data_IF_579108755062
#
_entry.id   IF_579108755062
#
_cell.length_a   1.000
_cell.length_b   1.000
_cell.length_c   1.000
_cell.angle_alpha   90.00
_cell.angle_beta   90.00
_cell.angle_gamma   90.00
#
_symmetry.space_group_name_H-M   'P 1'
#
loop_
_entity.id
_entity.type
_entity.pdbx_description
1 polymer ?
#
# COMPACT_ATOMS: atom_id res chain seq x y z
N UNK A 1 65.10 -36.58 15.78
CA UNK A 1 63.68 -36.95 15.03
C UNK A 1 62.42 -36.02 15.42
N UNK A 2 62.71 -34.72 15.50
CA UNK A 2 61.65 -33.36 16.30
C UNK A 2 60.77 -33.79 15.15
N UNK A 3 59.47 -34.14 15.33
CA UNK A 3 57.87 -33.76 14.46
C UNK A 3 57.62 -32.68 14.45
N UNK A 4 57.39 -31.90 13.51
CA UNK A 4 56.59 -30.17 13.93
C UNK A 4 54.95 -30.60 13.57
N UNK A 5 54.06 -30.37 14.54
CA UNK A 5 53.19 -30.79 14.50
C UNK A 5 52.12 -28.97 13.84
N UNK A 6 52.19 -29.17 12.85
CA UNK A 6 51.50 -27.73 12.28
C UNK A 6 49.47 -27.63 12.39
N UNK A 7 50.04 -26.87 13.18
CA UNK A 7 48.21 -26.37 13.55
C UNK A 7 47.64 -25.12 12.46
N UNK A 8 46.78 -26.43 11.78
CA UNK A 8 45.85 -25.52 10.69
C UNK A 8 44.83 -24.57 11.63
N UNK A 9 45.17 -23.61 11.87
CA UNK A 9 43.93 -22.20 11.88
C UNK A 9 42.77 -22.31 10.89
N UNK A 10 41.56 -22.86 10.73
CA UNK A 10 40.53 -22.17 10.45
C UNK A 10 39.65 -21.11 10.96
N UNK A 11 40.02 -19.79 10.00
CA UNK A 11 39.27 -19.07 10.50
C UNK A 11 37.57 -19.17 9.88
N UNK A 12 36.77 -19.25 10.53
CA UNK A 12 35.46 -19.05 10.35
C UNK A 12 35.27 -17.73 9.95
N UNK A 13 34.58 -17.35 8.83
CA UNK A 13 34.49 -16.10 8.04
C UNK A 13 33.01 -15.74 8.76
N UNK A 14 32.60 -15.31 10.28
CA UNK A 14 30.99 -15.10 10.38
C UNK A 14 31.02 -14.26 9.25
N UNK A 15 29.59 -14.23 8.14
CA UNK A 15 28.96 -13.51 7.60
C UNK A 15 27.97 -12.86 8.49
N UNK A 16 28.34 -11.75 8.72
CA UNK A 16 27.58 -10.45 9.28
C UNK A 16 26.68 -10.75 8.91
N UNK A 17 25.25 -10.68 8.94
CA UNK A 17 24.22 -10.46 8.18
C UNK A 17 23.74 -9.40 8.82
N UNK A 18 24.09 -8.11 7.33
CA UNK A 18 23.73 -7.07 7.65
C UNK A 18 22.52 -6.84 7.67
N UNK A 19 21.43 -6.08 9.27
CA UNK A 19 20.54 -6.14 9.40
C UNK A 19 20.38 -4.41 8.76
N UNK A 20 20.29 -4.96 7.21
CA UNK A 20 19.87 -3.93 5.89
C UNK A 20 17.66 -3.70 6.58
N UNK A 21 17.24 -3.08 7.11
CA UNK A 21 15.69 -2.84 7.25
C UNK A 21 15.46 -2.95 5.56
N UNK A 22 14.25 -3.12 5.64
CA UNK A 22 13.44 -3.29 4.33
C UNK A 22 13.92 -1.95 3.54
N UNK A 23 13.79 -2.09 2.05
CA UNK A 23 13.75 -0.66 1.53
C UNK A 23 12.64 -0.26 1.14
N UNK A 24 12.97 1.23 0.93
CA UNK A 24 11.86 2.05 1.12
C UNK A 24 10.96 1.82 0.02
N UNK A 25 9.95 2.00 -0.40
CA UNK A 25 9.10 1.78 -1.74
C UNK A 25 9.29 2.64 -3.08
N UNK A 26 9.78 2.23 -4.07
CA UNK A 26 9.99 3.40 -5.50
C UNK A 26 8.87 3.34 -5.73
N UNK A 27 7.81 3.01 -5.74
CA UNK A 27 6.28 3.09 -6.03
C UNK A 27 5.77 1.86 -5.62
N UNK A 28 4.01 1.59 -5.86
CA UNK A 28 3.18 1.13 -5.74
C UNK A 28 2.32 0.75 -6.39
N UNK A 29 2.06 -0.58 -6.78
CA UNK A 29 0.98 -1.13 -7.67
C UNK A 29 -0.39 -1.79 -6.92
N UNK A 30 -1.08 -1.17 -7.29
CA UNK A 30 -2.52 -1.71 -6.85
C UNK A 30 -2.97 -2.92 -8.28
N UNK A 31 -3.47 -4.02 -7.96
CA UNK A 31 -4.45 -4.67 -8.92
C UNK A 31 -5.68 -4.84 -8.36
N UNK A 32 -6.65 -4.12 -8.57
CA UNK A 32 -7.89 -4.40 -8.53
C UNK A 32 -8.74 -5.74 -8.08
N UNK A 33 -8.65 -6.42 -9.34
CA UNK A 33 -9.12 -7.67 -10.00
C UNK A 33 -8.17 -8.84 -9.00
N UNK A 34 -7.47 -8.78 -8.27
CA UNK A 34 -6.60 -9.60 -7.96
C UNK A 34 -6.69 -9.46 -6.43
N UNK A 35 -7.26 -8.25 -5.66
CA UNK A 35 -7.48 -7.69 -4.32
C UNK A 35 -5.91 -7.37 -3.69
N UNK A 36 -4.60 -7.05 -4.67
CA UNK A 36 -3.87 -7.21 -4.14
C UNK A 36 -2.87 -6.12 -4.22
N UNK A 37 -2.34 -5.56 -3.40
CA UNK A 37 -1.21 -4.40 -3.68
C UNK A 37 0.01 -4.64 -3.34
N UNK A 38 1.23 -3.96 -3.96
CA UNK A 38 2.67 -4.74 -3.82
C UNK A 38 3.69 -3.45 -3.45
N UNK A 39 4.47 -3.03 -2.91
CA UNK A 39 5.92 -2.38 -2.97
C UNK A 39 7.32 -2.52 -3.84
N UNK A 40 7.41 -1.92 -4.44
CA UNK A 40 8.19 -2.26 -5.66
C UNK A 40 9.51 -1.51 -5.44
N UNK A 41 10.51 -1.82 -5.22
CA UNK A 41 11.50 -1.32 -5.77
C UNK A 41 12.84 -1.45 -6.33
N UNK A 42 13.80 -0.77 -7.36
CA UNK A 42 13.99 -1.30 -8.80
C UNK A 42 13.26 -1.84 -9.60
N UNK A 43 12.35 -2.10 -9.93
CA UNK A 43 11.08 -2.42 -10.42
C UNK A 43 10.54 -3.71 -10.06
N UNK A 44 11.27 -4.54 -9.07
CA UNK A 44 10.78 -5.70 -8.17
C UNK A 44 9.52 -5.47 -7.53
N UNK A 45 8.44 -6.20 -7.25
CA UNK A 45 7.64 -6.34 -6.31
C UNK A 45 8.58 -6.80 -4.66
N UNK A 46 8.91 -6.67 -3.74
CA UNK A 46 9.26 -7.05 -3.19
C UNK A 46 8.60 -7.19 -1.25
N UNK A 47 7.19 -6.70 -0.93
CA UNK A 47 6.02 -6.65 -0.24
C UNK A 47 4.62 -7.22 -0.75
N UNK A 48 3.70 -8.08 -0.64
CA UNK A 48 2.25 -7.93 -1.14
C UNK A 48 1.65 -7.83 0.02
N UNK A 49 0.16 -7.37 -0.34
CA UNK A 49 -0.73 -7.41 1.11
C UNK A 49 -2.19 -7.73 0.33
N UNK A 50 -2.89 -8.29 0.87
CA UNK A 50 -4.09 -8.82 0.60
C UNK A 50 -4.86 -7.20 0.93
N UNK A 51 -5.51 -6.81 -0.18
CA UNK A 51 -6.43 -5.48 0.09
C UNK A 51 -7.83 -5.93 0.09
N UNK A 52 -8.94 -4.65 0.35
CA UNK A 52 -10.37 -4.53 0.87
C UNK A 52 -10.33 -3.05 -0.29
N UNK A 53 -11.54 -3.14 -0.98
CA UNK A 53 -11.68 -1.69 -2.07
C UNK A 53 -13.31 -1.26 -1.76
N UNK A 54 -13.80 -0.42 -2.64
CA UNK A 54 -15.09 0.27 -2.56
C UNK A 54 -15.48 -0.76 -2.73
N UNK A 55 -16.97 -0.70 -2.21
CA UNK A 55 -18.34 -1.57 -2.29
C UNK A 55 -18.95 -2.00 -3.51
N UNK A 56 -18.64 -1.02 -4.59
CA UNK A 56 -18.59 -1.56 -5.64
C UNK A 56 -16.94 -1.33 -6.65
N UNK A 57 -16.50 -2.72 -6.65
CA UNK A 57 -14.95 -2.40 -6.61
C UNK A 57 -15.16 -2.42 -8.64
N UNK A 58 -15.47 -2.66 -9.17
CA UNK A 58 -15.79 -2.51 -10.69
C UNK A 58 -15.75 -1.66 -11.73
N UNK A 59 -14.62 -0.89 -12.28
CA UNK A 59 -14.45 0.16 -13.19
C UNK A 59 -13.69 1.63 -12.09
N UNK A 60 -13.33 2.82 -13.12
CA UNK A 60 -12.62 3.57 -12.47
C UNK A 60 -13.92 3.96 -11.60
N UNK A 61 -13.35 5.04 -10.86
CA UNK A 61 -13.84 6.37 -9.54
C UNK A 61 -13.91 7.29 -10.66
N UNK A 62 -15.85 7.55 -10.60
CA UNK A 62 -15.92 8.60 -11.61
C UNK A 62 -16.61 10.33 -10.63
N UNK A 63 -17.56 9.36 -10.11
CA UNK A 63 -18.17 10.65 -9.14
C UNK A 63 -18.11 9.93 -7.60
N UNK A 64 -18.49 10.85 -7.02
CA UNK A 64 -18.63 10.72 -5.16
C UNK A 64 -19.80 10.24 -5.46
N UNK A 65 -19.51 9.10 -3.96
CA UNK A 65 -21.17 8.30 -3.79
C UNK A 65 -20.66 7.10 -4.63
N UNK A 66 -20.43 6.35 -5.58
CA UNK A 66 -20.20 5.28 -6.77
C UNK A 66 -19.71 4.51 -5.90
N UNK A 67 -18.84 4.41 -4.96
CA UNK A 67 -18.15 3.45 -4.25
C UNK A 67 -17.04 2.72 -5.05
N UNK A 68 -16.45 3.49 -5.80
CA UNK A 68 -15.26 3.20 -6.68
C UNK A 68 -14.03 3.67 -6.10
N UNK A 69 -13.30 2.40 -6.23
CA UNK A 69 -11.44 2.88 -6.04
C UNK A 69 -11.06 3.58 -7.66
N UNK A 70 -10.38 4.19 -7.49
CA UNK A 70 -9.80 5.36 -8.76
C UNK A 70 -8.92 4.07 -9.60
N UNK A 71 -8.83 4.03 -10.77
CA UNK A 71 -7.87 3.42 -12.09
C UNK A 71 -6.92 4.62 -12.81
N UNK A 72 -5.51 4.15 -12.67
CA UNK A 72 -4.83 4.72 -13.56
C UNK A 72 -3.36 5.31 -12.42
N UNK A 73 -2.50 6.47 -12.71
CA UNK A 73 -1.52 6.71 -12.15
C UNK A 73 -1.75 8.21 -11.16
N UNK A 74 -1.46 7.58 -9.81
CA UNK A 74 -1.41 8.84 -9.10
C UNK A 74 0.00 8.98 -8.15
N UNK A 75 -0.29 9.93 -7.06
CA UNK A 75 0.89 10.17 -6.37
C UNK A 75 0.50 9.68 -4.54
N UNK A 76 0.63 8.72 -3.74
CA UNK A 76 1.02 9.41 -2.59
C UNK A 76 1.25 10.43 -1.73
N UNK A 77 0.69 11.49 -1.99
CA UNK A 77 0.87 12.89 -1.41
C UNK A 77 1.18 13.28 -0.19
N UNK A 78 0.49 12.78 0.73
CA UNK A 78 0.61 12.91 2.58
C UNK A 78 -0.10 11.43 3.28
N UNK A 79 0.76 11.42 4.28
CA UNK A 79 0.52 10.48 5.38
C UNK A 79 -0.38 11.39 6.14
N UNK A 80 -1.70 10.67 6.97
CA UNK A 80 -2.27 11.10 7.99
C UNK A 80 -2.63 10.06 9.32
N UNK A 81 -1.80 11.04 10.41
CA UNK A 81 -1.43 9.85 11.57
C UNK A 81 -2.88 9.98 12.76
N UNK A 82 -3.63 11.22 12.22
CA UNK A 82 -5.00 11.39 13.35
C UNK A 82 -6.02 10.54 12.59
N UNK A 83 -5.94 9.27 11.44
CA UNK A 83 -7.07 9.08 10.67
C UNK A 83 -7.81 8.26 11.34
N UNK A 84 -9.60 7.87 11.38
CA UNK A 84 -10.75 7.42 12.12
C UNK A 84 -10.21 5.65 11.59
N UNK A 85 -9.39 5.11 10.55
CA UNK A 85 -9.23 4.20 10.20
C UNK A 85 -7.74 3.49 10.87
N UNK A 86 -7.20 3.77 12.07
CA UNK A 86 -5.65 3.45 12.37
C UNK A 86 -4.40 4.42 12.14
N UNK A 87 -4.30 4.13 11.01
CA UNK A 87 -3.32 5.22 9.80
C UNK A 87 -3.69 5.22 8.89
N UNK A 88 -3.41 6.25 7.71
CA UNK A 88 -3.67 6.40 6.27
C UNK A 88 -2.81 7.21 5.35
N UNK A 89 -2.36 6.90 4.46
CA UNK A 89 -1.96 7.41 3.53
C UNK A 89 -2.89 7.85 2.18
N UNK A 90 -2.49 9.05 1.83
CA UNK A 90 -3.52 9.72 0.52
C UNK A 90 -3.54 9.61 -0.80
N UNK A 91 -4.14 9.39 -1.63
CA UNK A 91 -4.21 9.42 -3.19
C UNK A 91 -4.83 10.38 -3.64
N UNK A 92 -3.29 11.32 -4.88
CA UNK A 92 -3.43 11.84 -5.36
C UNK A 92 -5.17 11.83 -6.42
N UNK A 93 -6.02 11.55 -5.81
CA UNK A 93 -7.43 11.68 -6.98
C UNK A 93 -8.33 12.76 -5.78
N UNK A 94 -9.12 13.45 -6.87
CA UNK A 94 -9.41 13.72 -8.47
C UNK A 94 -7.60 14.07 -9.21
N UNK A 95 -6.95 13.73 -9.85
CA UNK A 95 -6.40 14.20 -10.92
C UNK A 95 -7.29 15.12 -11.59
N UNK A 96 -6.66 16.37 -12.52
CA UNK A 96 -7.32 17.56 -13.51
C UNK A 96 -8.31 17.25 -14.68
N UNK A 97 -7.82 15.81 -14.73
CA UNK A 97 -8.57 14.75 -16.52
C UNK A 97 -9.80 14.15 -15.45
N UNK A 98 -9.78 13.29 -14.25
CA UNK A 98 -10.93 12.82 -13.20
C UNK A 98 -11.97 14.29 -13.22
N UNK A 99 -11.53 15.49 -12.65
CA UNK A 99 -12.32 16.46 -12.21
C UNK A 99 -12.86 16.75 -13.48
N UNK A 100 -12.07 17.25 -14.31
CA UNK A 100 -13.05 17.83 -15.89
C UNK A 100 -14.07 16.91 -16.26
N UNK A 101 -13.51 15.14 -16.58
CA UNK A 101 -15.08 14.24 -16.57
C UNK A 101 -16.00 14.24 -15.71
N UNK A 102 -15.77 14.62 -14.43
CA UNK A 102 -17.08 14.77 -13.58
C UNK A 102 -17.70 15.52 -13.83
N UNK A 103 -16.86 17.29 -14.30
CA UNK A 103 -17.52 18.53 -14.52
C UNK A 103 -18.92 18.37 -15.86
N UNK A 104 -18.14 17.82 -16.80
CA UNK A 104 -18.72 17.85 -17.91
C UNK A 104 -19.84 16.80 -18.29
N UNK A 105 -20.16 16.04 -16.52
CA UNK A 105 -21.55 15.18 -16.52
C UNK A 105 -22.33 15.98 -15.53
N UNK A 106 -21.61 17.11 -15.03
CA UNK A 106 -22.25 17.79 -13.65
C UNK A 106 -22.61 17.24 -12.21
N UNK A 107 -21.39 16.25 -12.09
CA UNK A 107 -21.27 15.74 -10.64
C UNK A 107 -19.70 16.07 -10.24
N UNK A 108 -20.22 16.14 -9.07
CA UNK A 108 -18.70 15.78 -7.94
C UNK A 108 -17.60 14.80 -8.13
N UNK A 109 -16.32 14.62 -8.73
CA UNK A 109 -15.61 13.68 -8.59
C UNK A 109 -15.35 12.92 -7.13
N UNK A 110 -15.76 13.76 -6.36
CA UNK A 110 -15.33 13.60 -5.04
C UNK A 110 -13.62 13.65 -4.63
N UNK A 111 -13.26 12.62 -3.58
CA UNK A 111 -11.94 12.94 -3.41
C UNK A 111 -11.87 11.73 -2.15
N UNK A 112 -10.55 11.91 -1.51
CA UNK A 112 -10.35 11.72 0.28
C UNK A 112 -10.52 9.86 -0.02
N UNK A 113 -9.67 9.63 -1.15
CA UNK A 113 -8.87 8.13 -1.26
C UNK A 113 -8.02 8.01 -0.79
N UNK A 114 -7.61 7.08 0.34
CA UNK A 114 -6.67 6.73 1.23
C UNK A 114 -6.20 5.19 0.97
N UNK A 115 -5.25 4.28 0.84
CA UNK A 115 -4.88 3.50 1.52
C UNK A 115 -4.90 3.54 3.51
N UNK A 116 -5.72 2.88 4.24
CA UNK A 116 -5.99 2.84 5.23
C UNK A 116 -6.16 1.43 6.36
N UNK A 117 -5.69 1.68 7.33
CA UNK A 117 -6.13 0.48 8.24
C UNK A 117 -7.77 -0.09 8.48
N UNK A 118 -8.38 -0.13 9.55
CA UNK A 118 -9.29 -0.77 10.45
C UNK A 118 -9.70 0.55 10.96
N UNK A 119 -11.43 0.45 10.77
CA UNK A 119 -11.88 1.48 11.86
C UNK A 119 -11.18 1.58 13.07
N UNK A 120 -10.92 2.45 13.59
CA UNK A 120 -10.76 2.41 15.57
C UNK A 120 -11.52 1.89 16.35
N UNK A 121 -11.42 1.08 17.16
CA UNK A 121 -11.82 0.25 18.19
C UNK A 121 -12.44 -0.92 16.98
N UNK A 122 -12.20 -1.09 15.90
CA UNK A 122 -12.49 -2.49 15.34
C UNK A 122 -11.48 -3.72 15.37
N UNK A 123 -10.49 -3.57 15.67
CA UNK A 123 -9.27 -4.78 15.35
C UNK A 123 -9.59 -5.87 15.89
N UNK A 124 -10.27 -5.91 16.76
CA UNK A 124 -10.81 -7.61 17.00
C UNK A 124 -11.76 -7.96 16.09
N UNK A 125 -12.45 -7.33 14.97
CA UNK A 125 -12.93 -7.56 13.50
C UNK A 125 -12.07 -8.19 12.57
N UNK A 126 -10.91 -7.65 12.47
CA UNK A 126 -10.02 -7.91 11.38
C UNK A 126 -10.69 -9.02 10.34
N UNK A 127 -9.92 -10.08 10.80
CA UNK A 127 -10.33 -11.56 10.42
C UNK A 127 -11.97 -11.48 9.23
N UNK A 128 -13.18 -10.51 10.12
CA UNK A 128 -14.36 -10.42 9.17
C UNK A 128 -14.45 -9.38 7.80
N UNK A 129 -13.49 -7.99 7.97
CA UNK A 129 -12.91 -7.18 7.08
C UNK A 129 -12.04 -8.06 6.26
N UNK A 130 -11.14 -9.00 6.23
CA UNK A 130 -10.36 -9.48 5.16
C UNK A 130 -10.97 -10.07 3.71
N UNK A 131 -11.25 -10.02 2.88
CA UNK A 131 -11.30 -10.29 1.52
C UNK A 131 -12.94 -10.06 1.46
N UNK A 132 -13.21 -8.83 2.35
CA UNK A 132 -14.81 -8.48 1.87
C UNK A 132 -14.28 -6.74 1.01
N UNK A 133 -14.81 -6.30 0.11
CA UNK A 133 -15.05 -4.83 -0.49
C UNK A 133 -16.06 -4.40 0.22
N UNK A 134 -15.93 -3.10 1.53
CA UNK A 134 -16.61 -2.51 2.40
C UNK A 134 -16.17 -1.32 2.10
N UNK A 135 -15.49 -0.58 1.66
CA UNK A 135 -14.63 1.30 1.78
C UNK A 135 -16.19 1.87 0.82
N UNK A 136 -15.93 3.46 1.15
CA UNK A 136 -16.96 4.13 0.20
C UNK A 136 -15.78 4.57 -1.51
N UNK A 137 -14.44 3.79 -1.33
CA UNK A 137 -13.58 4.11 -2.51
C UNK A 137 -12.07 4.19 -1.90
N UNK A 138 -11.90 3.37 -1.01
CA UNK A 138 -10.67 3.87 -0.15
C UNK A 138 -9.88 2.14 -0.55
N UNK A 139 -8.64 1.72 0.09
CA UNK A 139 -8.19 0.99 -0.13
C UNK A 139 -7.67 0.27 1.13
N UNK A 140 -8.64 -0.43 1.76
CA UNK A 140 -8.01 -1.05 2.91
C UNK A 140 -7.47 -2.25 3.24
N UNK A 141 -6.15 -1.98 4.37
CA UNK A 141 -5.59 -2.92 4.88
C UNK A 141 -5.94 -3.73 5.99
N UNK A 142 -4.96 -4.65 6.50
CA UNK A 142 -5.19 -5.12 8.03
C UNK A 142 -4.27 -3.81 8.83
N UNK A 143 -4.34 -3.67 9.96
CA UNK A 143 -3.91 -2.37 10.88
C UNK A 143 -2.23 -2.73 11.22
N UNK A 144 -1.64 -3.93 11.48
CA UNK A 144 -0.11 -4.56 11.14
C UNK A 144 0.82 -4.13 9.54
N UNK A 145 -0.55 -4.12 8.72
CA UNK A 145 -0.04 -3.93 6.80
C UNK A 145 0.13 -2.49 7.02
N UNK A 146 -0.73 -1.54 7.51
CA UNK A 146 -0.79 -0.29 7.28
C UNK A 146 0.79 0.53 7.98
N UNK A 147 0.52 0.09 9.40
CA UNK A 147 2.26 0.86 9.93
C UNK A 147 3.45 0.18 9.31
N UNK A 148 3.43 -1.21 8.45
CA UNK A 148 4.42 -1.51 7.40
C UNK A 148 4.87 -0.99 6.92
N UNK A 149 3.31 -0.53 5.92
CA UNK A 149 2.96 0.45 4.53
C UNK A 149 3.39 2.09 5.20
N UNK A 150 3.57 2.24 6.13
CA UNK A 150 3.50 4.08 6.91
C UNK A 150 5.61 3.81 6.63
N UNK A 151 5.66 2.63 7.34
CA UNK A 151 7.33 3.06 7.60
C UNK A 151 7.73 3.02 5.96
N UNK A 152 7.44 2.24 5.35
CA UNK A 152 8.10 1.69 4.15
C UNK A 152 7.96 3.11 3.16
N UNK A 153 6.38 3.57 2.71
CA UNK A 153 5.68 4.05 1.29
C UNK A 153 5.96 5.88 2.02
N UNK A 154 7.31 6.74 1.63
CA UNK A 154 7.46 8.13 1.71
C UNK A 154 6.65 8.69 0.82
N UNK A 155 6.00 9.85 1.34
CA UNK A 155 4.80 11.09 0.53
C UNK A 155 5.92 11.37 -0.65
N UNK A 156 5.15 11.39 -2.19
CA UNK A 156 5.99 11.76 -3.15
C UNK A 156 5.73 10.45 -3.95
N UNK A 157 5.43 9.12 -3.31
CA UNK A 157 5.69 8.19 -3.70
C UNK A 157 4.75 7.42 -4.82
N UNK A 158 4.85 7.03 -6.16
CA UNK A 158 3.60 6.81 -7.45
C UNK A 158 3.17 5.70 -6.72
N UNK A 159 1.89 5.61 -7.13
CA UNK A 159 1.13 4.57 -7.20
C UNK A 159 -0.30 4.35 -8.47
N UNK A 160 0.26 3.35 -9.14
CA UNK A 160 -0.62 2.27 -10.34
C UNK A 160 -1.81 1.73 -9.76
N UNK A 161 -2.74 2.03 -10.48
CA UNK A 161 -3.88 1.11 -10.06
C UNK A 161 -4.59 0.72 -11.23
N UNK A 162 -4.61 -0.99 -11.08
CA UNK A 162 -4.93 -1.31 -12.26
C UNK A 162 -6.17 -1.76 -12.04
N UNK A 163 -7.11 -2.30 -12.92
CA UNK A 163 -8.20 -3.20 -13.67
C UNK A 163 -8.20 -4.15 -12.56
#
# INVERSE_FOLDING_TARGET
MRTVLAILFIQLSTLAWSDAGLPLAESVLVDKSARKMWLLTGGRKYREYHISLGDNPLGHKEQEGDERTPEGSYVIDYRNPESKYHLSLHISYPRQQDAEKARNRGVSPGGNIFIHGLPNGMEFMQASYRGVDWTDGCIAVGNREIEEIWELVPDGTPIEILR
#
